data_IF_703730939273
#
_entry.id   IF_703730939273
#
_cell.length_a   1.000
_cell.length_b   1.000
_cell.length_c   1.000
_cell.angle_alpha   90.00
_cell.angle_beta   90.00
_cell.angle_gamma   90.00
#
_symmetry.space_group_name_H-M   'P 1'
#
loop_
_entity.id
_entity.type
_entity.pdbx_description
1 polymer ?
#
# COMPACT_ATOMS: atom_id res chain seq x y z
N UNK A 1 4.85 3.38 29.84
CA UNK A 1 4.03 2.95 29.43
C UNK A 1 4.98 2.70 27.85
N UNK A 2 5.60 1.35 27.40
CA UNK A 2 5.93 1.11 26.34
C UNK A 2 5.33 1.46 25.16
N UNK A 3 5.96 2.19 23.87
CA UNK A 3 5.26 2.40 22.93
C UNK A 3 4.48 1.49 21.77
N UNK A 4 5.28 0.21 22.19
CA UNK A 4 4.89 -0.70 21.27
C UNK A 4 3.53 -1.32 21.84
N UNK A 5 3.17 -1.19 23.09
CA UNK A 5 1.94 -1.16 23.61
C UNK A 5 0.43 -0.23 22.65
N UNK A 6 0.71 0.77 22.01
CA UNK A 6 -0.09 1.13 21.55
C UNK A 6 -0.45 0.98 20.17
N UNK A 7 0.46 0.10 19.34
CA UNK A 7 0.84 -0.67 17.92
C UNK A 7 0.97 -2.00 17.86
N UNK A 8 0.34 -2.93 18.94
CA UNK A 8 0.18 -4.13 19.04
C UNK A 8 -1.12 -3.86 18.17
N UNK A 9 -1.40 -4.77 17.30
CA UNK A 9 -2.76 -5.22 16.64
C UNK A 9 -2.85 -3.99 15.86
N UNK A 10 -2.40 -3.03 15.68
CA UNK A 10 -2.52 -1.79 13.90
C UNK A 10 -2.20 -2.58 12.58
N UNK A 11 -2.96 -2.51 11.81
CA UNK A 11 -2.10 -2.65 10.57
C UNK A 11 -1.71 -2.02 9.83
N UNK A 12 -0.69 -2.33 9.16
CA UNK A 12 0.14 -1.05 7.99
C UNK A 12 0.15 -1.98 6.69
N UNK A 13 -0.33 -0.99 5.51
CA UNK A 13 -0.26 -1.61 4.02
C UNK A 13 0.83 -0.93 3.44
N UNK A 14 1.89 -0.83 3.20
CA UNK A 14 3.05 -0.63 2.49
C UNK A 14 4.06 -0.63 0.96
N UNK A 15 2.98 0.20 -0.10
CA UNK A 15 3.53 -0.03 -1.36
C UNK A 15 5.07 0.17 -1.45
N UNK A 16 4.85 -0.83 -2.75
CA UNK A 16 7.00 -0.69 -2.96
C UNK A 16 7.48 -1.49 -1.98
N UNK A 17 7.16 -2.45 -1.46
CA UNK A 17 7.76 -3.25 -0.33
C UNK A 17 9.02 -3.60 -0.56
N UNK A 18 9.15 -4.11 -1.89
CA UNK A 18 10.32 -5.06 -2.51
C UNK A 18 11.64 -4.33 -2.33
N UNK A 19 11.97 -3.24 -2.02
CA UNK A 19 13.58 -2.68 -2.49
C UNK A 19 13.26 -1.02 -0.98
N UNK A 20 14.74 -0.76 -1.10
CA UNK A 20 15.05 0.70 -0.56
C UNK A 20 14.44 0.84 0.63
N UNK A 21 13.25 2.28 0.70
CA UNK A 21 12.55 2.91 1.55
C UNK A 21 11.61 2.05 1.97
N UNK A 22 10.85 1.13 1.12
CA UNK A 22 9.35 0.57 1.19
C UNK A 22 9.77 -0.33 2.29
N UNK A 23 11.01 -1.62 1.60
CA UNK A 23 11.32 -2.67 2.14
C UNK A 23 11.63 -2.05 3.86
N UNK A 24 12.81 -1.01 3.78
CA UNK A 24 13.08 -0.72 5.12
C UNK A 24 11.66 -0.02 6.37
N UNK A 25 11.23 0.78 5.73
CA UNK A 25 9.68 1.10 6.31
C UNK A 25 8.95 -0.22 6.33
N UNK A 26 8.54 -1.21 5.59
CA UNK A 26 7.84 -2.52 6.47
C UNK A 26 8.68 -2.98 7.21
N UNK A 27 10.11 -3.58 7.70
CA UNK A 27 10.50 -3.55 8.51
C UNK A 27 10.50 -3.14 9.83
N UNK A 28 10.47 -1.85 9.71
CA UNK A 28 10.56 -0.94 11.13
C UNK A 28 9.42 -1.07 11.48
N UNK A 29 8.40 -0.96 10.75
CA UNK A 29 6.94 -0.88 11.27
C UNK A 29 6.60 -1.90 11.75
N UNK A 30 7.14 -3.26 11.43
CA UNK A 30 7.06 -4.68 11.67
C UNK A 30 7.74 -4.90 13.58
N UNK A 31 8.96 -4.30 13.36
CA UNK A 31 9.76 -4.47 14.26
C UNK A 31 8.94 -3.10 15.52
N UNK A 32 8.31 -2.66 15.36
CA UNK A 32 7.38 -1.77 15.96
C UNK A 32 5.53 -2.64 16.48
N UNK A 33 5.75 -3.75 16.19
CA UNK A 33 4.36 -4.54 16.80
C UNK A 33 3.42 -4.49 15.41
N UNK A 34 3.14 -3.58 14.54
CA UNK A 34 2.49 -3.85 13.43
C UNK A 34 1.96 -5.04 13.00
N UNK A 35 1.05 -5.32 12.16
CA UNK A 35 0.47 -6.27 11.60
C UNK A 35 0.79 -5.65 10.01
N UNK A 36 2.19 -5.85 9.73
CA UNK A 36 2.60 -5.46 7.82
C UNK A 36 2.22 -6.18 7.01
N UNK A 37 1.74 -5.91 5.60
CA UNK A 37 1.05 -6.00 4.50
C UNK A 37 1.86 -5.21 3.29
N UNK A 38 2.90 -5.58 2.94
CA UNK A 38 4.39 -5.27 2.20
C UNK A 38 3.96 -5.60 0.54
N UNK A 39 3.65 -4.50 -0.18
CA UNK A 39 2.95 -4.73 -1.55
C UNK A 39 3.47 -4.09 -2.54
N UNK A 40 4.50 -5.29 -3.40
CA UNK A 40 4.60 -4.71 -4.84
C UNK A 40 4.63 -6.08 -5.84
N UNK A 41 4.92 -5.35 -7.36
CA UNK A 41 4.89 -6.51 -8.52
C UNK A 41 4.97 -7.65 -8.56
N UNK A 42 6.36 -7.45 -7.92
CA UNK A 42 7.80 -9.00 -7.65
C UNK A 42 7.42 -9.55 -6.52
N UNK A 43 6.67 -10.91 -5.89
CA UNK A 43 7.14 -11.10 -4.97
C UNK A 43 8.28 -12.10 -4.38
N UNK A 44 8.81 -12.38 -5.49
CA UNK A 44 9.99 -13.13 -5.09
C UNK A 44 11.14 -12.39 -4.61
N UNK A 45 10.76 -11.07 -4.75
CA UNK A 45 11.90 -9.75 -4.32
C UNK A 45 11.23 -9.60 -2.50
N UNK A 46 10.41 -10.29 -2.25
CA UNK A 46 10.34 -10.20 -1.00
C UNK A 46 9.96 -11.42 0.17
N UNK A 47 10.84 -12.26 -0.52
CA UNK A 47 10.86 -13.58 0.42
C UNK A 47 11.76 -13.56 1.70
N UNK A 48 12.49 -12.68 1.67
CA UNK A 48 12.98 -12.30 3.34
C UNK A 48 12.49 -11.19 4.02
N UNK A 49 11.37 -10.59 3.54
CA UNK A 49 10.47 -10.23 4.21
C UNK A 49 9.30 -11.04 4.81
N UNK A 50 8.98 -11.79 3.85
CA UNK A 50 7.77 -13.10 4.37
C UNK A 50 8.53 -13.94 5.22
N UNK A 51 10.22 -14.40 5.40
CA UNK A 51 10.68 -14.88 5.86
C UNK A 51 10.54 -14.49 7.33
N UNK A 52 10.80 -13.11 7.52
CA UNK A 52 10.62 -12.15 8.62
C UNK A 52 9.00 -12.17 9.22
N UNK A 53 8.39 -12.36 8.82
CA UNK A 53 6.58 -12.65 9.13
C UNK A 53 5.91 -11.68 8.88
N UNK A 54 6.95 -10.47 8.03
CA UNK A 54 5.52 -9.96 7.51
C UNK A 54 5.22 -10.55 6.08
N UNK A 55 3.77 -9.81 5.74
CA UNK A 55 2.73 -10.23 4.87
C UNK A 55 2.93 -9.80 3.53
N UNK A 56 3.22 -10.75 2.41
CA UNK A 56 3.57 -10.01 1.12
C UNK A 56 2.44 -10.13 0.51
N UNK A 57 1.93 -8.81 -0.39
CA UNK A 57 0.82 -8.76 -1.49
C UNK A 57 1.61 -8.46 -2.75
N UNK A 58 1.17 -8.96 -3.51
CA UNK A 58 1.18 -8.72 -5.09
C UNK A 58 0.15 -7.70 -5.31
N UNK A 59 0.78 -6.56 -5.70
CA UNK A 59 0.30 -5.31 -6.18
C UNK A 59 0.76 -4.27 -7.54
N UNK A 60 0.07 -4.35 -8.34
CA UNK A 60 0.29 -3.21 -9.24
C UNK A 60 0.01 -1.77 -8.60
N UNK A 61 0.50 -0.43 -8.51
CA UNK A 61 -0.65 0.66 -8.02
C UNK A 61 -1.17 1.14 -8.83
N UNK A 62 -0.26 1.34 -10.40
CA UNK A 62 -0.95 1.42 -11.59
C UNK A 62 -2.44 1.06 -11.90
N UNK A 63 -2.49 -0.09 -11.91
CA UNK A 63 -3.95 -0.52 -11.86
C UNK A 63 -4.91 -0.56 -10.90
N UNK A 64 -6.33 -0.43 -11.36
CA UNK A 64 -6.97 0.41 -10.29
C UNK A 64 -7.65 -1.15 -9.78
N UNK A 65 -7.86 -2.28 -10.82
CA UNK A 65 -8.26 -3.38 -10.32
C UNK A 65 -7.55 -3.94 -9.14
N UNK A 66 -6.25 -4.48 -9.39
CA UNK A 66 -5.17 -4.87 -8.37
C UNK A 66 -4.85 -3.93 -7.59
N UNK A 67 -5.22 -2.34 -7.32
CA UNK A 67 -5.32 -1.81 -5.92
C UNK A 67 -6.34 -2.16 -4.99
N UNK A 68 -7.19 -2.31 -6.14
CA UNK A 68 -8.79 -2.53 -5.32
C UNK A 68 -8.79 -4.23 -4.76
N UNK A 69 -8.18 -5.19 -5.43
CA UNK A 69 -8.12 -6.43 -4.66
C UNK A 69 -7.48 -6.47 -3.88
N UNK A 70 -6.46 -5.99 -3.76
CA UNK A 70 -5.19 -5.92 -2.92
C UNK A 70 -5.64 -5.12 -1.51
N UNK A 71 -6.20 -4.09 -1.56
CA UNK A 71 -7.34 -3.72 -0.28
C UNK A 71 -8.52 -4.74 0.14
N UNK A 72 -8.92 -4.79 -0.53
CA UNK A 72 -10.30 -6.65 -0.37
C UNK A 72 -9.17 -7.43 0.24
N UNK A 73 -8.05 -7.92 -0.09
CA UNK A 73 -7.30 -8.94 0.92
C UNK A 73 -6.89 -8.66 2.10
N UNK A 74 -6.67 -7.36 2.56
CA UNK A 74 -6.18 -7.16 3.38
C UNK A 74 -7.23 -6.85 4.60
N UNK A 75 -8.72 -6.17 4.03
CA UNK A 75 -9.36 -6.11 4.84
C UNK A 75 -10.11 -7.31 5.39
N UNK A 76 -10.31 -8.15 4.73
CA UNK A 76 -10.34 -9.85 4.72
C UNK A 76 -9.86 -10.36 5.74
N UNK A 77 -8.41 -10.07 5.67
CA UNK A 77 -7.71 -10.82 6.37
C UNK A 77 -7.15 -10.02 7.64
N UNK A 78 -7.40 -9.02 8.21
CA UNK A 78 -6.99 -8.29 8.94
C UNK A 78 -7.87 -7.31 9.60
N UNK A 79 -9.36 -7.27 8.49
CA UNK A 79 -10.33 -6.14 8.89
C UNK A 79 -10.12 -4.71 9.28
N UNK A 80 -8.99 -4.33 8.77
CA UNK A 80 -8.50 -2.36 9.15
C UNK A 80 -7.13 -2.46 8.51
N UNK A 81 -7.34 -1.50 8.02
CA UNK A 81 -5.58 -0.65 7.34
C UNK A 81 -5.81 0.80 8.05
N UNK A 82 -4.95 0.63 9.65
CA UNK A 82 -4.61 2.00 10.13
C UNK A 82 -3.39 2.87 8.90
N UNK A 83 -2.67 2.28 8.32
CA UNK A 83 -1.74 3.19 8.15
C UNK A 83 -1.41 2.39 6.75
N UNK A 84 -1.63 3.46 5.84
CA UNK A 84 -1.10 3.48 4.10
C UNK A 84 0.01 4.18 4.39
N UNK A 85 1.35 3.53 3.51
CA UNK A 85 2.41 3.85 2.68
C UNK A 85 2.39 3.98 1.48
N UNK A 86 2.38 4.84 1.33
CA UNK A 86 2.53 5.07 -0.45
C UNK A 86 3.94 5.09 -0.85
N UNK A 87 4.51 4.28 -0.85
CA UNK A 87 6.11 4.40 -1.13
C UNK A 87 6.17 4.02 -2.76
N UNK A 88 4.99 2.91 -3.54
CA UNK A 88 5.98 2.90 -4.90
C UNK A 88 5.79 3.99 -5.47
N UNK A 89 7.18 4.09 -6.00
CA UNK A 89 7.85 4.48 -7.02
C UNK A 89 8.63 4.15 -8.05
N UNK A 90 8.61 4.55 -8.67
CA UNK A 90 9.53 4.12 -10.16
C UNK A 90 10.00 5.63 -10.77
N UNK A 91 11.60 5.92 -10.41
CA UNK A 91 12.49 6.91 -10.54
C UNK A 91 12.43 6.72 -12.53
N UNK A 92 11.41 8.12 -12.99
CA UNK A 92 12.34 8.10 -14.29
C UNK A 92 13.21 9.38 -14.60
N UNK A 93 14.15 8.55 -15.61
CA UNK A 93 15.28 9.58 -15.55
C UNK A 93 15.24 10.22 -17.11
N UNK A 94 15.06 11.10 -17.05
CA UNK A 94 15.06 11.83 -18.64
C UNK A 94 14.97 13.77 -18.63
N UNK A 95 15.19 14.18 -19.29
CA UNK A 95 14.94 15.66 -19.48
C UNK A 95 13.17 15.96 -19.49
N UNK A 96 12.83 16.87 -18.44
CA UNK A 96 11.42 16.69 -18.35
C UNK A 96 10.73 17.71 -19.63
N UNK A 97 11.14 17.77 -20.64
CA UNK A 97 10.31 17.60 -22.03
C UNK A 97 10.25 16.61 -22.74
N UNK A 98 11.06 15.14 -22.54
CA UNK A 98 10.74 14.29 -22.83
C UNK A 98 9.63 13.52 -21.86
N UNK A 99 9.87 13.51 -20.42
CA UNK A 99 9.00 12.71 -19.56
C UNK A 99 7.66 12.91 -19.74
N UNK A 100 6.94 11.82 -20.61
CA UNK A 100 5.47 12.00 -20.58
C UNK A 100 5.02 12.12 -19.10
N UNK A 101 3.60 13.14 -18.90
CA UNK A 101 2.96 13.87 -17.80
C UNK A 101 2.61 12.98 -16.80
N UNK A 102 2.06 11.71 -17.16
CA UNK A 102 1.98 10.32 -16.43
C UNK A 102 3.22 9.64 -15.65
N UNK A 103 4.48 10.41 -15.80
CA UNK A 103 5.21 9.70 -15.25
C UNK A 103 6.05 10.41 -13.81
N UNK A 104 5.49 11.89 -14.21
CA UNK A 104 5.69 12.98 -13.21
C UNK A 104 5.64 13.23 -11.93
N UNK A 105 4.37 12.42 -11.64
CA UNK A 105 4.00 12.11 -10.18
C UNK A 105 3.66 11.00 -9.85
N UNK A 106 4.95 10.34 -9.00
CA UNK A 106 4.98 9.06 -8.12
C UNK A 106 6.22 9.49 -6.94
N UNK A 107 6.35 10.78 -6.61
CA UNK A 107 7.36 11.17 -5.76
C UNK A 107 6.59 11.67 -3.78
N UNK A 108 5.27 10.81 -3.35
CA UNK A 108 4.76 11.17 -2.52
C UNK A 108 5.11 10.09 -1.03
N UNK A 109 5.96 10.22 -0.14
CA UNK A 109 5.58 10.22 1.18
C UNK A 109 4.33 10.65 1.65
N UNK A 110 3.44 9.62 1.24
CA UNK A 110 1.93 10.56 2.36
C UNK A 110 1.68 9.63 3.32
N UNK A 111 2.52 10.18 4.70
CA UNK A 111 2.14 9.42 6.21
C UNK A 111 1.08 10.01 6.42
N UNK A 112 -0.50 9.02 6.02
CA UNK A 112 -1.41 9.37 6.14
C UNK A 112 -1.27 8.58 7.76
N UNK A 113 -2.31 9.43 8.24
CA UNK A 113 -2.62 8.95 10.19
C UNK A 113 -4.15 9.15 9.74
N UNK A 114 -4.56 7.97 9.99
CA UNK A 114 -6.37 7.95 10.14
C UNK A 114 -7.24 9.38 10.43
N UNK A 115 -7.96 8.97 9.71
CA UNK A 115 -9.30 8.71 10.16
C UNK A 115 -10.28 8.44 8.74
N UNK A 116 -10.29 8.79 7.31
CA UNK A 116 -11.23 8.96 6.63
C UNK A 116 -10.69 8.14 5.08
N UNK A 117 -9.79 7.68 4.64
CA UNK A 117 -9.38 7.50 3.18
C UNK A 117 -10.10 5.92 2.62
N UNK A 118 -10.54 5.15 3.18
CA UNK A 118 -10.88 3.70 3.13
C UNK A 118 -12.74 3.90 2.65
N UNK A 119 -13.41 4.47 3.15
CA UNK A 119 -14.60 4.54 2.76
C UNK A 119 -14.85 4.96 1.60
N UNK A 120 -14.21 6.00 0.72
CA UNK A 120 -14.19 6.43 -1.09
C UNK A 120 -13.94 5.04 -1.92
N UNK A 121 -13.27 3.89 -1.40
CA UNK A 121 -13.44 2.81 -2.13
C UNK A 121 -13.98 1.73 -1.67
N UNK A 122 -14.80 1.50 -0.91
CA UNK A 122 -16.10 0.93 -0.97
C UNK A 122 -17.65 1.66 -1.44
N UNK A 123 -17.12 3.16 -1.31
CA UNK A 123 -18.27 4.09 -1.58
C UNK A 123 -19.40 3.74 -3.23
N UNK A 124 -17.69 3.58 -4.23
CA UNK A 124 -17.47 3.52 -5.59
C UNK A 124 -18.81 2.57 -6.16
N UNK A 125 -19.92 1.58 -5.87
CA UNK A 125 -20.43 0.45 -6.58
C UNK A 125 -21.96 1.29 -5.80
N UNK A 126 -22.60 2.37 -6.39
CA UNK A 126 -23.71 2.86 -6.17
C UNK A 126 -24.23 3.86 -6.65
N UNK A 127 -24.02 4.31 -8.38
CA UNK A 127 -24.17 4.54 -9.30
C UNK A 127 -24.09 4.18 -10.66
N UNK A 128 -24.81 3.23 -10.92
CA UNK A 128 -24.71 2.77 -12.71
C UNK A 128 -25.67 1.81 -12.82
N UNK A 129 -26.92 1.78 -12.67
CA UNK A 129 -28.30 1.26 -13.29
C UNK A 129 -29.20 2.45 -13.44
N UNK A 130 -29.15 3.25 -14.63
CA UNK A 130 -30.27 3.15 -15.25
C UNK A 130 -30.01 3.51 -16.71
N UNK A 131 -30.45 2.99 -17.60
CA UNK A 131 -31.13 3.48 -19.05
C UNK A 131 -31.23 1.83 -19.44
N UNK A 132 -32.46 1.97 -20.33
CA UNK A 132 -33.58 2.16 -20.03
C UNK A 132 -34.36 2.27 -21.71
N UNK A 133 -34.10 1.19 -22.47
CA UNK A 133 -34.83 0.91 -23.11
C UNK A 133 -34.97 -0.22 -24.53
#
# INVERSE_FOLDING_TARGET
MRETDMTDGKVALVTGGSSGIGEATARELHRRGFTVYAAARRLERMEDLATAGIRTLRMDVTDDDSVTSGIRTVLAEAGRIDVLVNNAGYGSYGALEVVPRRVAVQFFIKRFLSDRTVDRIAAGRSAGSQSGK
#
